data_IF_441208394937
#
_entry.id   IF_441208394937
#
_cell.length_a   1.000
_cell.length_b   1.000
_cell.length_c   1.000
_cell.angle_alpha   90.00
_cell.angle_beta   90.00
_cell.angle_gamma   90.00
#
_symmetry.space_group_name_H-M   'P 1'
#
loop_
_entity.id
_entity.type
_entity.pdbx_description
1 polymer ?
#
# COMPACT_ATOMS: atom_id res chain seq x y z
N UNK A 1 13.73 -8.10 8.79
CA UNK A 1 13.98 -6.52 8.20
C UNK A 1 13.48 -6.47 6.96
N UNK A 2 12.55 -5.57 6.85
CA UNK A 2 12.47 -5.30 5.46
C UNK A 2 13.91 -4.34 4.82
N UNK A 3 14.28 -4.42 3.11
CA UNK A 3 15.20 -3.74 2.51
C UNK A 3 15.11 -2.49 2.59
N UNK A 4 13.77 -1.94 2.95
CA UNK A 4 13.40 -0.56 2.98
C UNK A 4 14.19 0.10 4.59
N UNK A 5 13.94 -0.81 5.08
CA UNK A 5 14.30 -0.35 6.76
C UNK A 5 15.61 -0.48 6.84
N UNK A 6 16.96 -0.58 6.05
CA UNK A 6 18.08 -0.35 5.94
C UNK A 6 18.61 0.93 5.11
N UNK A 7 18.22 1.12 3.95
CA UNK A 7 18.38 2.22 3.07
C UNK A 7 17.35 3.56 3.46
N UNK A 8 16.54 3.59 4.29
CA UNK A 8 15.79 4.48 4.60
C UNK A 8 16.56 5.53 5.03
N UNK A 9 16.95 4.98 6.55
CA UNK A 9 17.94 6.05 7.51
C UNK A 9 19.24 6.47 6.95
N UNK A 10 20.12 6.06 5.76
CA UNK A 10 21.03 6.74 5.19
C UNK A 10 20.64 7.94 3.82
N UNK A 11 19.63 7.52 3.41
CA UNK A 11 18.83 8.56 2.17
C UNK A 11 18.75 9.74 3.36
N UNK A 12 17.56 9.70 4.55
CA UNK A 12 17.49 10.88 5.37
C UNK A 12 18.50 11.54 5.60
N UNK A 13 19.57 11.00 6.43
CA UNK A 13 20.88 11.36 6.81
C UNK A 13 21.48 12.58 5.66
N UNK A 14 21.38 12.00 4.46
CA UNK A 14 21.50 12.67 3.35
C UNK A 14 21.12 13.67 2.96
N UNK A 15 19.59 13.66 3.08
CA UNK A 15 18.47 14.68 2.20
C UNK A 15 17.54 14.36 3.88
N UNK A 16 17.86 15.32 4.85
CA UNK A 16 17.10 15.20 5.79
C UNK A 16 15.52 16.11 6.15
N UNK A 17 15.65 17.32 4.65
CA UNK A 17 14.64 18.05 4.54
C UNK A 17 13.75 17.98 3.23
N UNK A 18 12.78 18.26 2.50
CA UNK A 18 12.01 18.28 1.21
C UNK A 18 13.02 18.91 0.25
N UNK A 19 13.61 20.18 1.20
CA UNK A 19 14.63 21.05 0.29
C UNK A 19 15.76 20.68 -0.03
N UNK A 20 16.76 19.32 0.72
CA UNK A 20 18.07 19.07 0.00
C UNK A 20 17.39 18.26 -0.69
N UNK A 21 16.51 17.38 -0.51
CA UNK A 21 16.12 16.53 -1.53
C UNK A 21 15.66 17.23 -2.82
N UNK A 22 15.03 18.17 -2.93
CA UNK A 22 14.49 18.74 -4.13
C UNK A 22 15.85 19.43 -4.94
N UNK A 23 17.08 20.14 -4.24
CA UNK A 23 18.13 20.32 -4.98
C UNK A 23 19.19 19.02 -5.60
N UNK A 24 19.18 17.50 -4.85
CA UNK A 24 19.59 16.70 -5.43
C UNK A 24 18.85 16.19 -6.95
N UNK A 25 19.90 15.95 -7.35
CA UNK A 25 19.86 15.27 -8.44
C UNK A 25 19.31 13.40 -8.34
N UNK A 26 18.48 12.80 -9.70
CA UNK A 26 18.24 11.41 -9.51
C UNK A 26 19.56 10.98 -9.34
N UNK A 27 20.16 10.98 -10.01
CA UNK A 27 21.92 10.67 -9.30
C UNK A 27 22.32 10.78 -8.17
N UNK A 28 22.24 11.38 -7.56
CA UNK A 28 22.30 12.04 -6.19
C UNK A 28 21.73 11.10 -5.72
N UNK A 29 20.60 10.41 -5.70
CA UNK A 29 20.04 10.24 -4.59
C UNK A 29 19.87 8.49 -4.59
N UNK A 30 20.43 8.02 -6.24
CA UNK A 30 20.34 6.53 -6.48
C UNK A 30 21.03 5.76 -5.67
N UNK A 31 22.51 6.14 -5.31
CA UNK A 31 23.42 5.71 -4.32
C UNK A 31 22.96 5.05 -2.91
N UNK A 32 21.87 5.55 -2.75
CA UNK A 32 21.02 5.38 -1.26
C UNK A 32 20.07 4.76 -1.48
N UNK A 33 19.75 4.53 -2.53
CA UNK A 33 18.75 3.15 -2.88
C UNK A 33 18.81 2.29 -4.19
N UNK A 34 20.11 2.15 -4.43
CA UNK A 34 19.98 1.33 -5.63
C UNK A 34 20.06 -0.34 -5.24
N UNK A 35 19.63 -0.79 -3.78
CA UNK A 35 19.55 -2.23 -3.67
C UNK A 35 17.90 -2.84 -3.41
N UNK A 36 16.99 -1.71 -3.81
CA UNK A 36 15.53 -1.51 -3.93
C UNK A 36 15.00 -1.85 -5.15
N UNK A 37 13.93 -2.38 -5.25
CA UNK A 37 13.30 -2.82 -6.86
C UNK A 37 13.12 -1.47 -7.00
N UNK A 38 12.97 -0.98 -8.95
CA UNK A 38 13.40 -0.30 -9.93
C UNK A 38 13.79 1.27 -9.29
N UNK A 39 15.09 1.56 -8.33
CA UNK A 39 15.91 1.99 -8.27
C UNK A 39 15.77 3.40 -9.11
N UNK A 40 16.06 3.34 -10.23
CA UNK A 40 15.91 4.55 -11.41
C UNK A 40 14.57 5.42 -10.91
N UNK A 41 13.90 4.10 -11.40
CA UNK A 41 12.49 5.16 -11.16
C UNK A 41 12.16 5.74 -10.07
N UNK A 42 12.84 5.03 -8.71
CA UNK A 42 12.43 6.02 -7.39
C UNK A 42 13.08 6.97 -7.15
N UNK A 43 14.41 7.20 -7.86
CA UNK A 43 14.80 8.28 -7.81
C UNK A 43 14.86 9.46 -8.66
N UNK A 44 14.21 9.44 -9.63
CA UNK A 44 13.39 10.09 -10.40
C UNK A 44 12.27 10.71 -9.76
N UNK A 45 11.22 9.94 -8.85
CA UNK A 45 9.95 10.19 -8.60
C UNK A 45 10.59 10.95 -7.24
N UNK A 46 11.30 10.65 -6.62
CA UNK A 46 11.78 11.30 -4.94
C UNK A 46 11.98 12.46 -5.53
N UNK A 47 12.93 12.79 -6.16
CA UNK A 47 13.63 14.23 -6.78
C UNK A 47 12.82 15.11 -7.19
N UNK A 48 11.74 14.78 -7.99
CA UNK A 48 10.72 15.08 -8.69
C UNK A 48 9.48 15.78 -7.82
N UNK A 49 9.21 14.87 -6.81
CA UNK A 49 8.28 15.01 -5.63
C UNK A 49 8.97 15.71 -4.72
N UNK A 50 10.22 16.04 -4.47
CA UNK A 50 10.64 16.91 -3.49
C UNK A 50 10.25 18.52 -3.92
N UNK A 51 10.68 18.51 -5.36
CA UNK A 51 10.45 19.76 -6.06
C UNK A 51 9.21 20.13 -6.16
N UNK A 52 8.51 19.31 -6.22
CA UNK A 52 7.00 19.74 -6.81
C UNK A 52 6.02 20.19 -4.96
N UNK A 53 6.96 19.33 -3.69
CA UNK A 53 6.63 19.57 -2.99
C UNK A 53 6.74 21.08 -2.14
N UNK A 54 7.98 21.35 -2.45
CA UNK A 54 8.83 22.59 -2.61
C UNK A 54 7.91 23.88 -2.97
N UNK A 55 7.93 23.87 -4.03
CA UNK A 55 7.49 24.79 -5.46
C UNK A 55 5.62 24.50 -4.78
N UNK A 56 5.50 23.97 -4.80
CA UNK A 56 3.37 24.22 -4.80
C UNK A 56 2.94 23.75 -3.27
N UNK A 57 3.61 23.21 -1.99
CA UNK A 57 3.22 22.69 -0.80
C UNK A 57 4.04 23.34 0.09
N UNK A 58 5.05 24.32 -0.20
CA UNK A 58 5.43 24.98 0.42
C UNK A 58 6.68 23.92 1.64
N UNK A 59 6.77 22.24 1.02
CA UNK A 59 7.81 21.62 1.55
C UNK A 59 6.92 20.57 2.68
N UNK A 60 5.40 20.97 2.79
CA UNK A 60 4.94 19.73 3.35
C UNK A 60 3.82 18.70 2.33
N UNK A 61 3.60 17.79 3.14
CA UNK A 61 2.50 16.88 2.11
C UNK A 61 1.25 17.11 2.16
N UNK A 62 0.06 17.46 1.31
CA UNK A 62 -0.88 18.16 1.70
C UNK A 62 -1.60 16.88 1.95
N UNK A 63 -2.69 16.98 2.83
CA UNK A 63 -3.35 16.26 3.26
C UNK A 63 -4.81 15.73 2.40
N UNK A 64 -5.16 16.34 1.28
CA UNK A 64 -5.87 15.66 0.03
C UNK A 64 -5.34 14.99 -1.05
N UNK A 65 -6.38 13.86 -1.07
CA UNK A 65 -5.57 12.93 -1.86
C UNK A 65 -5.63 12.67 -3.28
N UNK A 66 -6.58 14.08 -3.84
CA UNK A 66 -6.18 14.27 -4.87
C UNK A 66 -5.04 15.18 -5.27
N UNK A 67 -4.74 15.87 -4.39
CA UNK A 67 -3.32 16.68 -4.41
C UNK A 67 -2.03 15.86 -4.27
N UNK A 68 -2.23 14.96 -3.29
CA UNK A 68 -1.21 14.10 -2.93
C UNK A 68 -1.02 12.75 -4.39
N UNK A 69 -1.91 12.56 -5.33
CA UNK A 69 -1.83 11.45 -6.43
C UNK A 69 -0.94 12.67 -7.63
N UNK A 70 -0.81 13.71 -7.62
CA UNK A 70 -0.28 14.92 -8.35
C UNK A 70 1.20 14.72 -8.36
N UNK A 71 1.60 14.32 -7.16
CA UNK A 71 3.40 13.96 -6.24
C UNK A 71 4.06 12.97 -7.28
N UNK A 72 4.98 13.10 -7.99
CA UNK A 72 5.95 11.94 -8.98
C UNK A 72 6.27 10.52 -7.80
N UNK A 73 5.50 9.76 -8.39
CA UNK A 73 5.34 8.19 -7.83
C UNK A 73 4.48 7.98 -6.71
N UNK A 74 3.66 9.22 -6.31
CA UNK A 74 2.30 8.86 -5.42
C UNK A 74 0.49 8.75 -6.88
N UNK A 75 0.88 7.73 -6.65
CA UNK A 75 -0.48 6.82 -6.67
C UNK A 75 -1.62 6.97 -5.72
N UNK A 76 -2.69 6.12 -5.93
CA UNK A 76 -4.42 5.93 -5.65
C UNK A 76 -3.98 5.30 -4.32
N UNK A 77 -3.21 4.30 -4.15
CA UNK A 77 -3.04 3.43 -3.13
C UNK A 77 -1.79 4.14 -2.18
N UNK A 78 -0.63 4.75 -3.10
CA UNK A 78 -0.10 5.32 -1.67
C UNK A 78 -0.89 6.57 -1.01
N UNK A 79 -1.48 7.28 -1.81
CA UNK A 79 -2.53 8.27 -1.08
C UNK A 79 -3.42 8.18 -0.21
N UNK A 80 -4.10 6.96 -0.53
CA UNK A 80 -5.02 6.41 0.43
C UNK A 80 -4.08 6.15 1.56
N UNK A 81 -3.11 5.51 1.73
CA UNK A 81 -2.24 4.87 2.66
C UNK A 81 -1.81 5.98 4.10
N UNK A 82 -1.16 7.31 3.40
CA UNK A 82 -0.81 8.19 3.60
C UNK A 82 -2.04 8.67 4.56
N UNK A 83 -2.89 9.22 3.66
CA UNK A 83 -4.51 9.53 4.01
C UNK A 83 -5.09 9.03 5.40
N UNK A 84 -4.91 7.29 5.15
CA UNK A 84 -5.79 6.85 6.82
C UNK A 84 -4.49 6.79 7.50
N UNK A 85 -3.24 6.94 7.57
CA UNK A 85 -2.32 6.89 8.88
C UNK A 85 -1.94 8.18 9.55
N UNK A 86 -1.94 9.38 8.40
CA UNK A 86 -0.89 10.69 8.94
C UNK A 86 -2.67 11.27 9.47
N UNK A 87 -4.03 11.12 8.63
CA UNK A 87 -5.11 11.88 8.98
C UNK A 87 -6.39 11.41 8.93
N UNK A 88 -6.05 10.68 9.64
CA UNK A 88 -7.08 9.04 9.76
C UNK A 88 -8.42 9.51 8.74
N UNK A 89 -8.10 9.22 7.72
CA UNK A 89 -9.26 9.32 6.12
C UNK A 89 -9.65 7.94 6.53
N UNK A 90 -11.25 8.22 6.21
CA UNK A 90 -11.68 6.25 6.11
C UNK A 90 -11.40 6.29 4.29
N UNK A 91 -10.74 5.72 4.18
CA UNK A 91 -10.14 4.85 3.02
C UNK A 91 -9.88 3.97 3.46
N UNK A 92 -9.98 2.95 2.13
CA UNK A 92 -9.40 1.78 1.74
C UNK A 92 -7.94 1.59 0.83
N UNK A 93 -7.07 1.70 1.45
CA UNK A 93 -5.86 1.34 0.89
C UNK A 93 -5.61 0.05 0.18
N UNK A 94 -5.82 -0.02 -1.25
CA UNK A 94 -5.67 -1.41 -1.88
C UNK A 94 -4.68 -2.37 -2.22
N UNK A 95 -3.79 -2.82 -1.40
CA UNK A 95 -2.50 -3.30 -2.23
C UNK A 95 -2.88 -4.76 -2.84
N UNK A 96 -1.76 -5.65 -3.16
CA UNK A 96 -1.97 -7.03 -3.80
C UNK A 96 -2.09 -8.17 -2.28
N UNK A 97 -2.03 -7.63 -1.26
CA UNK A 97 -2.31 -8.54 -0.23
C UNK A 97 -3.80 -8.35 0.10
N UNK A 98 -4.39 -6.92 0.25
CA UNK A 98 -5.51 -6.53 -0.15
C UNK A 98 -6.34 -7.32 -0.96
N UNK A 99 -5.90 -6.97 -1.99
CA UNK A 99 -6.63 -7.05 -3.14
C UNK A 99 -6.88 -8.84 -3.27
N UNK A 100 -6.00 -9.58 -3.01
CA UNK A 100 -6.32 -11.11 -2.80
C UNK A 100 -7.02 -11.95 -1.70
N UNK A 101 -6.90 -11.08 -0.51
CA UNK A 101 -7.12 -11.84 0.32
C UNK A 101 -8.52 -11.51 0.42
N UNK A 102 -8.79 -10.49 0.10
CA UNK A 102 -10.67 -9.49 -0.04
C UNK A 102 -11.21 -10.64 -0.67
N UNK A 103 -10.84 -10.96 -2.08
CA UNK A 103 -11.45 -11.95 -2.80
C UNK A 103 -11.26 -13.38 -2.63
N UNK A 104 -10.17 -14.13 -1.94
CA UNK A 104 -10.45 -15.25 -1.46
C UNK A 104 -11.68 -15.33 -0.04
N UNK A 105 -11.55 -14.60 0.90
CA UNK A 105 -12.33 -14.63 1.92
C UNK A 105 -13.64 -14.16 1.26
N UNK A 106 -14.18 -13.77 0.45
CA UNK A 106 -15.33 -13.13 0.27
C UNK A 106 -15.89 -11.77 0.61
N UNK A 107 -15.47 -11.11 0.98
CA UNK A 107 -15.46 -9.69 1.16
C UNK A 107 -15.68 -8.81 -0.46
N UNK A 108 -15.11 -9.13 -1.19
CA UNK A 108 -15.45 -8.99 -2.52
C UNK A 108 -15.64 -10.35 -3.65
N UNK A 109 -16.88 -9.81 -4.59
CA UNK A 109 -17.28 -11.18 -5.02
C UNK A 109 -16.32 -10.94 -6.48
N UNK A 110 -15.45 -11.36 -6.64
CA UNK A 110 -14.92 -11.57 -8.22
C UNK A 110 -14.41 -10.11 -8.78
N UNK A 111 -13.70 -9.18 -8.09
CA UNK A 111 -13.74 -7.77 -8.29
C UNK A 111 -12.20 -7.81 -9.09
N UNK A 112 -11.87 -7.52 -9.90
CA UNK A 112 -11.11 -7.73 -11.30
C UNK A 112 -9.95 -6.50 -11.46
N UNK A 113 -10.10 -5.46 -10.38
CA UNK A 113 -9.03 -4.28 -10.26
C UNK A 113 -8.86 -3.93 -8.86
N UNK A 114 -7.81 -3.21 -8.41
CA UNK A 114 -8.12 -2.80 -6.76
C UNK A 114 -8.31 -1.60 -6.77
N UNK A 115 -9.18 -0.82 -7.82
CA UNK A 115 -10.21 0.09 -7.39
C UNK A 115 -11.94 -0.76 -7.20
N UNK A 116 -11.71 -1.71 -7.77
CA UNK A 116 -13.22 -2.64 -7.72
C UNK A 116 -13.30 -3.07 -6.29
N UNK A 117 -12.05 -3.55 -5.79
CA UNK A 117 -11.90 -4.13 -4.40
C UNK A 117 -11.94 -3.21 -3.70
N UNK A 118 -11.75 -1.83 -3.93
CA UNK A 118 -11.50 -0.02 -2.76
C UNK A 118 -13.07 0.29 -2.94
N UNK A 119 -13.52 -0.07 -3.82
CA UNK A 119 -15.02 0.62 -3.74
C UNK A 119 -16.28 0.10 -3.01
N UNK A 120 -15.74 -1.87 -3.20
CA UNK A 120 -16.41 -2.63 -2.62
C UNK A 120 -16.18 -2.49 -1.23
N UNK A 121 -14.71 -2.93 -0.40
CA UNK A 121 -14.68 -2.69 1.02
C UNK A 121 -15.18 -1.46 1.28
N UNK A 122 -14.55 -0.64 0.87
CA UNK A 122 -15.99 0.49 1.18
C UNK A 122 -16.64 0.96 1.88
N UNK A 123 -18.00 0.11 0.59
CA UNK A 123 -19.12 0.38 1.14
C UNK A 123 -19.80 -0.66 2.04
N UNK A 124 -18.69 -1.67 2.32
CA UNK A 124 -19.39 -3.14 3.09
C UNK A 124 -18.50 -2.83 4.55
N UNK A 125 -17.66 -2.13 4.87
CA UNK A 125 -16.95 -1.67 6.20
C UNK A 125 -17.15 -0.53 6.71
N UNK A 126 -17.68 -0.48 7.67
CA UNK A 126 -18.13 0.94 8.28
C UNK A 126 -16.71 1.70 7.97
N UNK A 127 -17.39 3.07 7.71
CA UNK A 127 -16.21 4.11 7.70
C UNK A 127 -14.79 4.23 8.61
N UNK A 128 -15.08 4.50 9.66
CA UNK A 128 -14.48 4.79 10.73
C UNK A 128 -13.14 2.78 11.00
N UNK A 129 -13.83 1.57 10.60
CA UNK A 129 -12.83 0.57 10.84
C UNK A 129 -12.14 0.49 9.51
N UNK A 130 -11.89 1.47 8.51
CA UNK A 130 -11.64 1.46 6.96
C UNK A 130 -9.73 1.34 7.20
N UNK A 131 -9.81 2.07 8.06
CA UNK A 131 -8.21 2.05 8.14
C UNK A 131 -7.00 1.58 9.00
N UNK A 132 -8.20 0.82 9.60
CA UNK A 132 -7.76 -0.48 10.58
C UNK A 132 -7.72 -2.11 9.64
N UNK A 133 -8.83 -2.26 9.21
CA UNK A 133 -8.92 -3.19 8.26
C UNK A 133 -8.04 -3.51 7.15
N UNK A 134 -7.83 -2.35 6.71
CA UNK A 134 -6.66 -2.43 5.77
C UNK A 134 -5.04 -3.29 6.10
N UNK A 135 -4.56 -2.83 7.19
CA UNK A 135 -3.66 -3.47 8.44
C UNK A 135 -4.02 -4.92 8.44
N UNK A 136 -5.37 -5.45 9.07
CA UNK A 136 -5.49 -6.71 9.49
C UNK A 136 -5.69 -7.57 8.21
N UNK A 137 -6.02 -6.79 6.51
CA UNK A 137 -5.93 -7.77 5.51
C UNK A 137 -4.50 -7.81 5.29
N UNK A 138 -3.45 -7.14 5.10
CA UNK A 138 -1.91 -6.96 5.07
C UNK A 138 -1.63 -8.02 6.28
N UNK A 139 -1.91 -7.84 7.25
CA UNK A 139 -1.49 -9.00 8.17
C UNK A 139 -1.64 -10.22 7.74
N UNK A 140 -3.05 -10.46 7.58
CA UNK A 140 -3.56 -11.98 7.12
C UNK A 140 -2.72 -12.27 5.67
N UNK A 141 -2.90 -11.45 4.82
CA UNK A 141 -2.31 -11.90 3.68
C UNK A 141 -0.81 -12.00 3.67
N UNK A 142 -0.37 -11.43 4.29
CA UNK A 142 1.64 -11.80 5.09
C UNK A 142 1.87 -13.09 5.29
N UNK A 143 1.10 -13.48 6.56
CA UNK A 143 1.20 -14.49 7.37
C UNK A 143 0.45 -15.38 7.12
N UNK A 144 -0.41 -15.60 6.87
CA UNK A 144 -1.79 -16.87 6.48
C UNK A 144 -2.25 -17.00 5.76
N UNK A 145 -2.99 -15.85 4.93
CA UNK A 145 -3.47 -16.10 3.54
C UNK A 145 -2.15 -15.72 2.54
N UNK A 146 -1.07 -16.66 2.42
CA UNK A 146 -0.24 -16.15 1.73
C UNK A 146 -0.14 -16.56 -0.09
N UNK A 147 0.18 -15.94 -1.15
CA UNK A 147 -0.09 -15.91 -2.27
C UNK A 147 0.18 -17.64 -2.96
N UNK A 148 1.02 -18.40 -2.68
CA UNK A 148 1.29 -19.72 -3.22
C UNK A 148 1.03 -20.59 -2.29
N UNK A 149 0.79 -21.14 -0.73
CA UNK A 149 0.74 -21.30 0.23
C UNK A 149 0.01 -21.13 1.43
N UNK A 150 -1.48 -21.05 1.04
CA UNK A 150 -1.89 -20.40 2.21
C UNK A 150 -2.09 -21.40 3.22
N UNK A 151 -2.08 -20.87 4.63
CA UNK A 151 -2.08 -21.89 5.88
C UNK A 151 -3.49 -22.27 6.04
N UNK A 152 -4.04 -22.78 5.73
CA UNK A 152 -5.16 -22.44 5.82
C UNK A 152 -6.12 -23.77 7.01
N UNK A 153 -5.38 -24.47 7.03
CA UNK A 153 -5.87 -25.44 8.16
C UNK A 153 -5.44 -24.57 9.77
N UNK A 154 -4.51 -23.69 9.70
CA UNK A 154 -4.33 -22.76 11.04
C UNK A 154 -5.10 -21.28 10.86
N UNK A 155 -5.76 -21.13 9.72
CA UNK A 155 -6.59 -20.28 9.35
C UNK A 155 -7.66 -19.96 10.56
N UNK A 156 -7.81 -19.11 11.40
CA UNK A 156 -8.70 -18.42 12.11
C UNK A 156 -10.24 -17.98 11.63
N UNK A 157 -10.07 -17.79 10.62
CA UNK A 157 -11.49 -17.67 9.62
C UNK A 157 -11.75 -18.33 8.50
N UNK A 158 -11.25 -19.74 8.70
CA UNK A 158 -11.85 -21.07 7.25
C UNK A 158 -12.64 -20.71 7.58
N UNK A 159 -13.87 -21.03 8.22
CA UNK A 159 -14.71 -21.69 8.31
C UNK A 159 -15.93 -20.68 7.50
N UNK A 160 -15.48 -18.99 7.38
CA UNK A 160 -15.97 -17.95 6.98
C UNK A 160 -15.78 -17.97 5.12
N UNK A 161 -14.78 -18.52 5.52
CA UNK A 161 -13.94 -18.42 3.91
C UNK A 161 -14.46 -18.82 2.70
N UNK A 162 -14.45 -18.01 1.55
CA UNK A 162 -15.62 -18.64 0.77
C UNK A 162 -14.06 -19.16 -0.25
N UNK A 163 -13.41 -19.37 -0.34
CA UNK A 163 -12.07 -20.03 -0.91
C UNK A 163 -11.96 -21.41 -0.23
N UNK A 164 -11.71 -21.45 1.10
CA UNK A 164 -11.64 -22.58 1.57
C UNK A 164 -12.76 -23.46 2.15
N UNK A 165 -13.99 -22.98 1.44
CA UNK A 165 -15.44 -24.28 1.34
C UNK A 165 -15.26 -24.54 0.30
N UNK A 166 -14.73 -23.28 -1.11
CA UNK A 166 -14.83 -24.26 -2.01
C UNK A 166 -13.50 -25.50 -2.38
N UNK A 167 -12.20 -25.20 -1.77
CA UNK A 167 -11.52 -25.88 -1.87
C UNK A 167 -11.83 -27.38 -1.42
N UNK A 168 -12.77 -27.37 -0.54
CA UNK A 168 -13.32 -28.56 0.53
C UNK A 168 -14.61 -28.90 0.41
N UNK A 169 -15.15 -28.48 -0.71
CA UNK A 169 -16.71 -28.61 -0.89
C UNK A 169 -16.10 -30.64 -1.77
N UNK A 170 -17.12 -31.43 -1.09
CA UNK A 170 -16.89 -33.08 -1.55
C UNK A 170 -17.19 -33.31 -2.65
N UNK A 171 -16.63 -33.96 -3.43
CA UNK A 171 -17.57 -34.15 -4.82
C UNK A 171 -18.76 -34.62 -5.12
N UNK A 172 -19.35 -33.55 -5.79
CA UNK A 172 -20.87 -33.68 -5.75
C UNK A 172 -21.06 -35.60 -7.10
N UNK A 173 -21.13 -36.59 -5.83
CA UNK A 173 -21.90 -37.69 -6.57
C UNK A 173 -22.52 -37.60 -7.98
#
# INVERSE_FOLDING_TARGET
MCIRDRTTPALFEAFPTPFDMAAATAEDIYPYIKSISYPNNKARNLAGMARMLCSEFGGEVPSDLQQMQRLPGVGRKTANVLGAVLWQKEVMPVDTHVFRVSNRIGLTTNSKTPLQTELTLEKNIPPHLLPVAHHWLILHGRYVCTARAPKCGECGIAVWCRKYAADHKAPKD
#
